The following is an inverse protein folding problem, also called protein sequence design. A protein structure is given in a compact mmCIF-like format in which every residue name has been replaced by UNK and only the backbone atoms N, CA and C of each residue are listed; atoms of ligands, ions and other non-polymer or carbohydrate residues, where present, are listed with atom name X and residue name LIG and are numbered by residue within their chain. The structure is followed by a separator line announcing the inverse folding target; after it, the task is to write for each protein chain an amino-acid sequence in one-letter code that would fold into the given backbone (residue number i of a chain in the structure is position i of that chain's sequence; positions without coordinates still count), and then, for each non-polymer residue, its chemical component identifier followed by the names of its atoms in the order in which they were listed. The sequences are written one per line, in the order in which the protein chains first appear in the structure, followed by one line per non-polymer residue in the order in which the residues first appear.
data_IF_510328278590
#
_entry.id   IF_510328278590
#
_cell.length_a   1.000
_cell.length_b   1.000
_cell.length_c   1.000
_cell.angle_alpha   90.00
_cell.angle_beta   90.00
_cell.angle_gamma   90.00
#
_symmetry.space_group_name_H-M   'P 1'
#
loop_
_entity.id
_entity.type
_entity.pdbx_description
1 polymer ?
#
# COMPACT_ATOMS: atom_id res chain seq x y z
N UNK A 1 -17.82 6.96 -3.38
CA UNK A 1 -16.68 6.55 -3.75
C UNK A 1 -16.00 7.99 -4.22
N UNK A 2 -15.27 8.92 -3.37
CA UNK A 2 -14.87 10.07 -4.10
C UNK A 2 -13.68 9.97 -4.78
N UNK A 3 -13.06 10.82 -5.37
CA UNK A 3 -11.75 10.54 -6.35
C UNK A 3 -10.74 10.10 -5.76
N UNK A 4 -10.56 10.34 -4.08
CA UNK A 4 -9.33 10.08 -3.51
C UNK A 4 -9.32 9.14 -2.82
N UNK A 5 -10.46 8.15 -2.85
CA UNK A 5 -10.77 6.85 -2.14
C UNK A 5 -10.54 6.08 -2.65
N UNK A 6 -10.45 6.23 -4.87
CA UNK A 6 -10.46 5.57 -5.80
C UNK A 6 -8.66 5.23 -5.98
N UNK A 7 -8.26 6.45 -6.01
CA UNK A 7 -6.80 7.04 -6.10
C UNK A 7 -5.95 6.30 -5.21
N UNK A 8 -6.42 6.03 -3.61
CA UNK A 8 -5.92 5.54 -2.78
C UNK A 8 -5.99 3.98 -2.65
N UNK A 9 -7.32 3.59 -3.19
CA UNK A 9 -7.22 1.49 -3.68
C UNK A 9 -6.60 1.43 -4.96
N UNK A 10 -6.34 2.47 -5.98
CA UNK A 10 -5.24 1.89 -7.01
C UNK A 10 -3.85 1.97 -6.16
N UNK A 11 -3.28 2.54 -5.12
CA UNK A 11 -1.85 3.18 -4.68
C UNK A 11 -1.72 1.94 -3.67
N UNK A 12 -2.56 1.26 -3.26
CA UNK A 12 -2.50 0.31 -2.17
C UNK A 12 -2.74 -1.36 -2.63
N UNK A 13 -3.56 -1.20 -4.36
CA UNK A 13 -3.27 -2.32 -4.63
C UNK A 13 -1.66 -2.77 -5.59
N UNK A 14 -1.24 -1.68 -5.98
CA UNK A 14 -0.18 -1.62 -6.45
C UNK A 14 1.23 -2.12 -5.54
N UNK A 15 0.99 -1.38 -4.15
CA UNK A 15 1.91 -1.97 -2.61
C UNK A 15 2.15 -3.25 -2.90
N UNK A 16 0.71 -3.55 -2.75
CA UNK A 16 0.26 -5.07 -2.24
C UNK A 16 1.22 -6.20 -3.26
N UNK A 17 1.32 -6.12 -5.05
CA UNK A 17 1.49 -6.29 -5.64
C UNK A 17 2.94 -6.13 -5.73
N UNK A 18 3.66 -5.23 -5.54
CA UNK A 18 5.22 -5.36 -5.65
C UNK A 18 5.34 -6.05 -4.11
N UNK A 19 4.66 -5.74 -3.40
CA UNK A 19 4.87 -6.96 -1.85
C UNK A 19 5.47 -8.36 -2.27
N UNK A 20 4.16 -8.61 -3.34
CA UNK A 20 4.30 -10.06 -3.66
C UNK A 20 5.26 -10.37 -4.75
N UNK A 21 5.56 -9.54 -5.55
CA UNK A 21 6.70 -9.69 -6.44
C UNK A 21 8.29 -9.84 -6.01
N UNK A 22 7.87 -9.39 -5.02
CA UNK A 22 9.02 -9.36 -3.89
C UNK A 22 9.23 -10.32 -3.16
N UNK A 23 8.37 -10.65 -2.76
CA UNK A 23 8.27 -11.93 -1.68
C UNK A 23 9.35 -12.82 -1.29
N UNK A 24 9.86 -13.66 -2.76
CA UNK A 24 11.03 -14.72 -2.43
C UNK A 24 12.20 -13.73 -2.77
N UNK A 25 12.51 -12.45 -2.89
CA UNK A 25 14.02 -11.95 -3.31
C UNK A 25 14.68 -11.57 -2.02
N UNK A 26 15.13 -12.42 -1.84
CA UNK A 26 16.08 -11.89 -0.23
C UNK A 26 16.68 -10.90 -0.30
N UNK A 27 17.32 -10.28 -0.87
CA UNK A 27 17.95 -9.01 -1.51
C UNK A 27 17.20 -7.80 -1.14
N UNK A 28 15.60 -7.69 -1.04
CA UNK A 28 14.71 -6.87 -0.94
C UNK A 28 14.25 -6.99 0.28
N UNK A 29 14.59 -7.56 1.11
CA UNK A 29 14.13 -7.42 2.78
C UNK A 29 13.64 -5.95 3.35
N UNK A 30 15.26 -4.96 2.87
CA UNK A 30 14.46 -3.86 3.43
C UNK A 30 13.62 -3.33 2.58
N UNK A 31 13.24 -3.32 1.36
CA UNK A 31 12.99 -2.56 0.43
C UNK A 31 11.14 -3.03 0.93
N UNK A 32 10.94 -4.24 1.08
CA UNK A 32 9.94 -4.64 1.08
C UNK A 32 9.13 -4.04 3.14
N UNK A 33 10.10 -3.91 3.70
CA UNK A 33 9.95 -3.40 4.76
C UNK A 33 9.34 -2.00 4.67
N UNK A 34 9.99 -1.00 3.47
CA UNK A 34 8.98 -0.38 3.55
C UNK A 34 8.11 0.03 2.87
N UNK A 35 7.95 -0.98 1.73
CA UNK A 35 6.31 -1.03 1.10
C UNK A 35 5.55 -1.80 2.27
N UNK A 36 5.79 -1.79 3.22
CA UNK A 36 4.67 -2.44 4.38
C UNK A 36 4.03 -1.40 4.99
N UNK A 37 5.21 -0.72 5.40
CA UNK A 37 5.55 0.40 6.22
C UNK A 37 4.29 1.66 5.22
N UNK A 38 4.46 1.60 3.96
CA UNK A 38 3.79 2.60 3.15
C UNK A 38 2.41 1.94 3.00
N UNK A 39 1.89 0.63 2.91
CA UNK A 39 0.38 0.14 2.98
C UNK A 39 0.16 0.13 3.93
N UNK A 40 0.57 0.14 4.97
CA UNK A 40 0.04 0.71 6.50
C UNK A 40 -0.69 1.66 6.40
N UNK A 41 0.52 2.94 5.62
CA UNK A 41 -0.05 4.55 6.35
C UNK A 41 -0.99 4.84 4.95
N UNK A 42 -1.45 3.79 3.51
CA UNK A 42 -2.34 3.83 2.98
C UNK A 42 -3.55 4.14 3.20
N UNK A 43 -3.69 2.56 3.95
CA UNK A 43 -4.70 1.99 4.09
C UNK A 43 -5.07 2.55 5.95
N UNK A 44 -4.51 3.35 6.31
CA UNK A 44 -4.78 4.45 7.60
C UNK A 44 -5.34 5.53 7.42
N UNK A 45 -4.99 6.04 5.46
CA UNK A 45 -5.37 7.51 5.05
C UNK A 45 -6.89 7.15 4.17
N UNK A 46 -6.84 5.76 3.90
CA UNK A 46 -8.02 4.95 3.25
C UNK A 46 -9.75 5.12 4.21
N UNK A 47 -9.07 4.94 5.28
CA UNK A 47 -10.34 4.28 6.45
C UNK A 47 -10.22 5.92 7.05
N UNK A 48 -9.57 6.83 6.82
CA UNK A 48 -9.91 8.33 7.91
C UNK A 48 -10.70 9.03 6.35
N UNK A 49 -10.24 8.62 5.35
CA UNK A 49 -10.93 9.53 3.65
C UNK A 49 -12.76 8.62 3.78
N UNK A 50 -12.85 7.75 4.49
CA UNK A 50 -13.94 7.14 4.38
C UNK A 50 -14.80 6.90 5.33
N UNK A 51 -14.09 8.16 6.19
CA UNK A 51 -15.10 8.62 7.62
C UNK A 51 -15.44 9.53 7.15
N UNK A 52 -14.91 10.90 6.46
CA UNK A 52 -15.20 12.21 6.34
C UNK A 52 -16.17 12.21 4.99
#
# INVERSE_FOLDING_TARGET
MNTAQHALGRIRANLENDLETLARAEHTRGFRRGLREALTRVTELEDATAAG
#
